data_IF_365028248082
#
_entry.id   IF_365028248082
#
_cell.length_a   1.000
_cell.length_b   1.000
_cell.length_c   1.000
_cell.angle_alpha   90.00
_cell.angle_beta   90.00
_cell.angle_gamma   90.00
#
_symmetry.space_group_name_H-M   'P 1'
#
loop_
_entity.id
_entity.type
_entity.pdbx_description
1 polymer ?
#
# COMPACT_ATOMS: atom_id res chain seq x y z
N UNK A 1 35.91 51.76 -10.41
CA UNK A 1 35.95 50.53 -10.02
C UNK A 1 34.86 50.47 -8.76
N UNK A 2 33.66 50.05 -8.79
CA UNK A 2 32.90 49.49 -7.55
C UNK A 2 31.81 48.81 -7.95
N UNK A 3 31.93 47.71 -7.74
CA UNK A 3 31.04 46.45 -8.20
C UNK A 3 30.00 45.92 -6.74
N UNK A 4 29.00 46.57 -7.06
CA UNK A 4 27.77 46.12 -6.23
C UNK A 4 27.13 45.05 -7.08
N UNK A 5 27.98 43.71 -6.39
CA UNK A 5 26.86 42.83 -6.72
C UNK A 5 26.40 41.66 -5.43
N UNK A 6 24.87 42.21 -5.08
CA UNK A 6 24.52 41.76 -3.66
C UNK A 6 24.15 40.01 -4.05
N UNK A 7 24.77 39.43 -3.38
CA UNK A 7 24.12 37.80 -4.28
C UNK A 7 23.87 37.23 -2.58
N UNK A 8 22.71 37.76 -2.11
CA UNK A 8 22.16 36.62 -1.33
C UNK A 8 20.51 36.27 -1.78
N UNK A 9 20.67 35.08 -2.39
CA UNK A 9 19.19 34.73 -1.36
C UNK A 9 18.90 33.03 -2.14
N UNK A 10 18.90 32.04 -1.42
CA UNK A 10 18.56 30.84 -1.58
C UNK A 10 18.93 29.53 -2.89
N UNK A 11 20.14 29.28 -2.51
CA UNK A 11 20.34 28.04 -3.11
C UNK A 11 19.72 26.75 -2.79
N UNK A 12 18.55 26.23 -3.95
CA UNK A 12 18.10 24.53 -3.89
C UNK A 12 16.77 24.79 -2.97
N UNK A 13 15.95 24.77 -3.22
CA UNK A 13 14.76 23.84 -3.30
C UNK A 13 14.63 22.52 -3.11
N UNK A 14 14.76 21.88 -1.89
CA UNK A 14 14.22 20.60 -1.46
C UNK A 14 13.03 20.27 -2.38
N UNK A 15 12.77 20.33 -3.56
CA UNK A 15 12.30 19.35 -3.76
C UNK A 15 12.11 17.71 -3.39
N UNK A 16 11.78 17.75 -2.02
CA UNK A 16 11.40 15.87 -1.84
C UNK A 16 10.73 15.77 -3.32
N UNK A 17 11.32 15.25 -3.99
CA UNK A 17 9.94 14.70 -5.01
C UNK A 17 8.77 13.73 -4.44
N UNK A 18 8.11 14.50 -4.01
CA UNK A 18 6.72 13.60 -3.89
C UNK A 18 6.14 13.37 -4.53
N UNK A 19 6.42 12.21 -5.74
CA UNK A 19 5.97 11.49 -6.78
C UNK A 19 4.62 11.19 -6.21
N UNK A 20 3.73 12.08 -6.58
CA UNK A 20 2.44 12.04 -6.05
C UNK A 20 1.74 10.66 -6.61
N UNK A 21 2.27 9.36 -6.31
CA UNK A 21 1.38 8.19 -6.02
C UNK A 21 -0.16 8.55 -6.81
N UNK A 22 -0.26 8.57 -7.85
CA UNK A 22 -1.83 8.98 -7.80
C UNK A 22 -2.31 7.03 -7.61
N UNK A 23 -2.55 7.04 -6.29
CA UNK A 23 -3.36 5.85 -6.26
C UNK A 23 -5.31 6.68 -6.09
N UNK A 24 -5.97 5.46 -6.28
CA UNK A 24 -7.33 5.19 -5.72
C UNK A 24 -7.64 5.07 -4.41
N UNK A 25 -7.35 4.36 -3.80
CA UNK A 25 -7.08 4.03 -2.18
C UNK A 25 -5.89 3.94 -1.60
N UNK A 26 -6.29 4.60 -0.15
CA UNK A 26 -5.12 4.45 0.89
C UNK A 26 -6.01 3.65 1.84
N UNK A 27 -4.83 2.41 2.59
CA UNK A 27 -5.76 1.79 3.30
C UNK A 27 -4.47 1.38 4.48
N UNK A 28 -4.97 1.42 5.86
CA UNK A 28 -4.35 1.38 7.33
C UNK A 28 -4.64 -0.03 7.65
N UNK A 29 -3.09 -1.01 7.88
CA UNK A 29 -3.24 -1.86 8.98
C UNK A 29 -1.61 -1.64 9.71
N UNK A 30 -2.47 -2.79 10.64
CA UNK A 30 -0.88 -2.87 11.86
C UNK A 30 -0.27 -3.78 11.81
N UNK A 31 0.76 -3.71 11.14
CA UNK A 31 2.01 -4.61 11.61
C UNK A 31 2.29 -5.83 12.34
N UNK A 32 1.76 -6.79 12.40
CA UNK A 32 2.06 -8.19 13.00
C UNK A 32 3.39 -8.55 13.90
N UNK A 33 4.41 -8.06 13.14
CA UNK A 33 5.15 -8.15 13.80
C UNK A 33 6.08 -6.88 14.62
N UNK A 34 5.71 -5.40 14.52
CA UNK A 34 6.27 -4.58 15.36
C UNK A 34 5.08 -3.37 15.85
N UNK A 35 4.37 -3.80 15.33
CA UNK A 35 2.53 -2.81 15.68
C UNK A 35 2.60 -1.34 15.31
N UNK A 36 3.75 -0.96 14.26
CA UNK A 36 3.59 0.20 13.72
C UNK A 36 2.68 -0.20 12.02
N UNK A 37 2.27 1.51 11.94
CA UNK A 37 1.39 1.14 10.70
C UNK A 37 1.76 0.96 9.89
N UNK A 38 1.51 0.59 8.83
CA UNK A 38 1.65 -0.31 7.42
C UNK A 38 0.56 0.10 7.01
N UNK A 39 0.87 1.31 5.28
CA UNK A 39 -0.36 2.03 4.82
C UNK A 39 -0.17 1.59 3.69
N UNK A 40 -0.99 1.07 3.15
CA UNK A 40 -1.12 -0.31 1.40
C UNK A 40 -1.66 1.36 0.51
N UNK A 41 -1.21 1.89 -0.83
CA UNK A 41 -1.77 2.59 -1.98
C UNK A 41 -2.11 1.32 -2.73
N UNK A 42 -3.07 1.77 -3.06
CA UNK A 42 -3.84 0.79 -4.17
C UNK A 42 -4.42 1.79 -5.59
N UNK A 43 -4.21 0.90 -6.40
CA UNK A 43 -4.75 1.66 -7.89
C UNK A 43 -5.38 0.64 -8.38
N UNK A 44 -6.98 0.95 -8.89
CA UNK A 44 -7.37 0.12 -9.36
C UNK A 44 -8.10 0.59 -10.75
N UNK A 45 -8.21 -0.30 -12.01
CA UNK A 45 -9.10 0.49 -13.05
C UNK A 45 -9.99 -0.76 -13.23
N UNK A 46 -11.63 0.10 -13.56
CA UNK A 46 -12.19 -0.80 -13.53
C UNK A 46 -12.84 -2.24 -12.73
N UNK A 47 -12.36 -1.65 -11.56
CA UNK A 47 -12.81 -2.69 -10.52
C UNK A 47 -11.30 -4.03 -10.00
N UNK A 48 -10.88 -3.73 -10.84
CA UNK A 48 -9.11 -4.59 -10.89
C UNK A 48 -8.64 -4.04 -10.45
N UNK A 49 -7.30 -4.41 -9.29
CA UNK A 49 -6.51 -3.87 -8.70
C UNK A 49 -5.16 -3.89 -9.65
N UNK A 50 -4.59 -3.07 -9.73
CA UNK A 50 -3.98 -2.85 -11.11
C UNK A 50 -2.59 -2.59 -10.16
N UNK A 51 -2.49 -2.14 -9.10
CA UNK A 51 -1.35 -2.12 -8.63
C UNK A 51 -1.23 -1.74 -6.82
N UNK A 52 -0.52 -2.45 -5.54
CA UNK A 52 -0.67 -2.26 -4.58
C UNK A 52 1.22 -1.99 -3.86
N UNK A 53 1.58 -0.77 -3.62
CA UNK A 53 2.26 -0.33 -3.14
C UNK A 53 2.46 0.08 -1.19
N UNK A 54 3.14 -0.99 -0.42
CA UNK A 54 2.85 -0.84 0.76
C UNK A 54 4.07 0.38 1.34
N UNK A 55 3.97 1.30 2.25
CA UNK A 55 4.79 1.94 3.21
C UNK A 55 5.32 1.32 4.14
N UNK A 56 6.97 0.86 4.01
CA UNK A 56 7.20 0.11 4.89
C UNK A 56 7.12 0.43 6.42
N UNK A 57 7.00 -0.23 7.34
CA UNK A 57 7.04 0.17 8.53
C UNK A 57 8.99 -0.45 9.15
N UNK A 58 9.03 0.13 10.14
CA UNK A 58 10.13 0.75 10.68
C UNK A 58 10.92 -1.11 10.95
N UNK A 59 10.39 -1.70 10.90
CA UNK A 59 10.76 -3.59 11.30
C UNK A 59 11.51 -4.18 10.25
N UNK A 60 12.78 -5.36 10.55
CA UNK A 60 12.85 -5.73 9.53
C UNK A 60 12.27 -6.97 8.72
N UNK A 61 10.66 -6.72 8.83
CA UNK A 61 10.14 -7.83 8.33
C UNK A 61 9.30 -6.94 7.01
N UNK A 62 9.73 -5.69 7.04
CA UNK A 62 8.90 -4.91 6.08
C UNK A 62 9.12 -5.25 4.75
N UNK A 63 10.17 -6.42 4.13
CA UNK A 63 10.64 -7.16 3.29
C UNK A 63 9.09 -8.28 3.21
N UNK A 64 9.13 -8.77 3.94
CA UNK A 64 8.06 -9.68 3.74
C UNK A 64 6.16 -8.95 3.88
N UNK A 65 6.21 -7.60 4.34
CA UNK A 65 4.95 -7.27 3.37
C UNK A 65 5.08 -7.37 2.18
N UNK A 66 6.01 -6.91 1.12
CA UNK A 66 6.18 -6.67 -0.16
C UNK A 66 5.33 -8.12 -0.78
N UNK A 67 5.71 -9.17 -0.02
CA UNK A 67 5.33 -10.66 -0.42
C UNK A 67 3.90 -10.56 -0.43
N UNK A 68 3.01 -9.66 -0.09
CA UNK A 68 1.58 -9.84 0.04
C UNK A 68 1.03 -9.52 -1.44
N UNK A 69 2.21 -8.16 -2.28
CA UNK A 69 1.79 -7.83 -3.34
C UNK A 69 1.09 -8.43 -4.14
N UNK A 70 1.56 -9.74 -4.93
CA UNK A 70 1.34 -10.22 -5.86
C UNK A 70 -0.03 -11.28 -5.73
N UNK A 71 -0.89 -11.13 -4.44
CA UNK A 71 -1.86 -11.81 -4.04
C UNK A 71 -2.83 -10.86 -4.44
N UNK A 72 -3.10 -9.48 -4.59
CA UNK A 72 -3.40 -8.25 -4.66
C UNK A 72 -3.55 -7.92 -6.55
N UNK A 73 -2.11 -8.21 -6.67
CA UNK A 73 -1.94 -7.40 -8.56
C UNK A 73 -3.19 -8.64 -9.24
N UNK A 74 -3.60 -7.80 -9.87
CA UNK A 74 -4.75 -8.39 -11.01
C UNK A 74 -6.09 -8.76 -10.54
N UNK A 75 -6.00 -8.77 -9.16
CA UNK A 75 -7.17 -9.63 -8.64
C UNK A 75 -8.37 -8.33 -9.07
N UNK A 76 -10.16 -9.01 -9.37
CA UNK A 76 -11.17 -8.21 -9.41
C UNK A 76 -11.20 -7.95 -7.90
N UNK A 77 -11.84 -6.77 -7.50
CA UNK A 77 -12.36 -6.02 -6.42
C UNK A 77 -13.00 -7.22 -5.54
N UNK A 78 -14.07 -7.48 -6.18
CA UNK A 78 -15.42 -8.26 -6.13
C UNK A 78 -14.85 -9.77 -5.19
N UNK A 79 -13.87 -9.91 -5.85
CA UNK A 79 -13.50 -11.48 -5.31
C UNK A 79 -12.71 -11.62 -3.92
N UNK A 80 -12.23 -10.70 -3.60
CA UNK A 80 -12.05 -10.15 -2.22
C UNK A 80 -12.47 -10.46 -1.45
N UNK A 81 -14.13 -10.82 -1.81
CA UNK A 81 -15.03 -10.86 -0.64
C UNK A 81 -15.97 -12.18 -1.34
N UNK A 82 -15.35 -12.99 -1.80
CA UNK A 82 -15.51 -14.56 -2.14
C UNK A 82 -15.23 -15.84 -1.26
N UNK A 83 -16.42 -16.27 -1.04
CA UNK A 83 -16.27 -17.24 0.62
C UNK A 83 -15.15 -18.24 0.55
N UNK A 84 -14.44 -18.37 -0.71
CA UNK A 84 -13.26 -18.89 -0.99
C UNK A 84 -11.73 -18.12 -1.21
N UNK A 85 -12.09 -16.60 -1.18
CA UNK A 85 -11.05 -16.07 -1.28
C UNK A 85 -9.81 -16.26 -0.41
N UNK A 86 -10.60 -16.20 0.81
CA UNK A 86 -9.83 -16.77 2.41
C UNK A 86 -9.13 -18.22 2.28
N UNK A 87 -9.35 -19.30 1.97
CA UNK A 87 -9.16 -20.13 1.60
C UNK A 87 -7.84 -20.10 0.21
N UNK A 88 -8.17 -19.87 -0.92
CA UNK A 88 -7.06 -19.15 -1.84
C UNK A 88 -5.80 -18.72 -1.04
N UNK A 89 -5.92 -17.65 -0.36
CA UNK A 89 -4.64 -16.52 0.45
C UNK A 89 -3.92 -17.86 1.06
N UNK A 90 -4.80 -18.53 2.42
CA UNK A 90 -3.83 -19.32 2.96
C UNK A 90 -3.41 -20.39 2.23
N UNK A 91 -3.97 -20.84 1.02
CA UNK A 91 -3.24 -21.87 0.28
C UNK A 91 -1.75 -21.43 -0.49
N UNK A 92 -1.71 -20.23 -0.74
CA UNK A 92 -0.69 -19.08 -1.55
C UNK A 92 0.41 -18.99 -0.37
N UNK A 93 0.02 -18.31 0.96
CA UNK A 93 0.59 -18.00 2.03
C UNK A 93 0.94 -19.12 2.94
N UNK A 94 0.40 -20.27 2.70
CA UNK A 94 0.90 -21.62 3.37
C UNK A 94 2.78 -21.40 3.58
N UNK A 95 3.56 -20.65 2.63
CA UNK A 95 4.50 -21.02 2.75
C UNK A 95 4.95 -19.59 3.62
N UNK A 96 4.59 -19.21 3.81
CA UNK A 96 4.14 -17.97 5.19
C UNK A 96 3.93 -17.86 6.25
N UNK A 97 4.29 -16.80 7.44
CA UNK A 97 4.03 -16.84 8.07
C UNK A 97 2.27 -16.65 8.84
N UNK A 98 2.08 -17.33 9.70
CA UNK A 98 0.52 -16.93 9.90
C UNK A 98 0.61 -15.55 10.20
N UNK A 99 0.99 -15.00 10.99
CA UNK A 99 0.95 -13.49 11.00
C UNK A 99 0.57 -12.92 9.98
N UNK A 100 1.11 -12.91 8.63
CA UNK A 100 0.95 -12.51 7.34
C UNK A 100 -0.07 -12.39 6.18
N UNK A 101 -0.40 -13.85 6.83
CA UNK A 101 -1.96 -14.47 6.85
C UNK A 101 -3.32 -13.32 7.08
N UNK A 102 -3.13 -13.60 8.17
CA UNK A 102 -3.94 -12.61 9.31
C UNK A 102 -3.88 -11.16 9.12
N UNK A 103 -2.64 -10.57 8.39
CA UNK A 103 -2.70 -9.26 7.81
C UNK A 103 -3.24 -9.00 6.08
N UNK A 104 -3.14 -10.17 5.58
CA UNK A 104 -3.69 -10.11 3.98
C UNK A 104 -5.13 -10.18 4.08
N UNK A 105 -5.63 -10.79 4.93
CA UNK A 105 -7.49 -11.33 5.19
C UNK A 105 -7.83 -9.22 5.64
N UNK A 106 -7.20 -8.79 6.88
CA UNK A 106 -7.43 -8.07 7.20
C UNK A 106 -7.35 -6.79 6.21
N UNK A 107 -6.07 -7.09 5.18
CA UNK A 107 -5.87 -5.82 3.96
C UNK A 107 -7.12 -5.76 3.29
N UNK A 108 -7.45 -7.23 2.94
CA UNK A 108 -8.79 -7.58 1.83
C UNK A 108 -9.78 -6.84 2.15
N UNK A 109 -10.39 -7.15 3.11
CA UNK A 109 -11.47 -6.28 3.72
C UNK A 109 -11.49 -4.85 3.94
N UNK A 110 -10.48 -4.48 3.75
CA UNK A 110 -10.06 -2.55 3.87
C UNK A 110 -10.09 -2.57 2.43
N UNK A 111 -9.35 -2.69 1.71
CA UNK A 111 -9.51 -2.60 0.42
C UNK A 111 -10.97 -2.41 -0.19
N UNK A 112 -11.80 -3.74 0.05
CA UNK A 112 -13.01 -3.70 -0.48
C UNK A 112 -13.66 -2.66 0.47
N UNK A 113 -14.04 -2.09 1.53
CA UNK A 113 -14.34 -1.03 2.40
C UNK A 113 -13.93 0.36 1.69
N UNK A 114 -12.71 0.52 1.46
CA UNK A 114 -12.23 1.41 0.73
C UNK A 114 -12.63 1.93 -0.58
N UNK A 115 -13.17 0.75 -1.21
CA UNK A 115 -13.09 0.72 -2.82
C UNK A 115 -14.84 1.26 -2.93
N UNK A 116 -15.65 0.41 -2.11
CA UNK A 116 -17.21 0.84 -2.24
C UNK A 116 -17.54 2.07 -1.12
N UNK A 117 -16.91 2.08 -0.24
CA UNK A 117 -16.86 4.06 0.05
C UNK A 117 -16.55 5.12 -1.24
N UNK A 118 -15.50 4.35 -1.80
CA UNK A 118 -15.12 5.92 -2.77
C UNK A 118 -16.39 5.19 -3.98
N UNK A 119 -16.16 4.76 -4.36
CA UNK A 119 -17.38 4.66 -5.56
C UNK A 119 -18.90 4.80 -5.39
N UNK A 120 -19.53 4.36 -4.21
CA UNK A 120 -21.05 3.78 -4.27
C UNK A 120 -21.36 4.78 -2.61
N UNK A 121 -20.53 5.83 -2.46
CA UNK A 121 -21.52 6.59 -1.31
C UNK A 121 -20.98 7.92 -1.95
#
# INVERSE_FOLDING_TARGET
>A
MDGGMNTNIAFEQHHKSRVSIQNDLEVKEWCPFCGEAVIGYISCEQGIIQRIHFRPCKCNHSSELFQLTPLFEGMPIDELYEDDYAERISEQLSIFHDKLQGLALSLSDKILYAFYNRYYT
#
